data_IF_736147946547
#
_entry.id   IF_736147946547
#
_cell.length_a   1.000
_cell.length_b   1.000
_cell.length_c   1.000
_cell.angle_alpha   90.00
_cell.angle_beta   90.00
_cell.angle_gamma   90.00
#
_symmetry.space_group_name_H-M   'P 1'
#
loop_
_entity.id
_entity.type
_entity.pdbx_description
1 polymer ?
#
# COMPACT_ATOMS: atom_id res chain seq x y z
N UNK A 1 -23.83 6.35 -12.41
CA UNK A 1 -22.35 5.19 -11.81
C UNK A 1 -21.10 5.48 -12.97
N UNK A 2 -19.95 5.52 -11.79
CA UNK A 2 -18.92 5.67 -12.75
C UNK A 2 -18.54 4.16 -13.11
N UNK A 3 -18.43 3.81 -14.19
CA UNK A 3 -17.74 2.09 -14.64
C UNK A 3 -17.38 1.80 -13.72
N UNK A 4 -16.98 0.40 -13.01
CA UNK A 4 -16.09 -0.38 -12.05
C UNK A 4 -14.47 -0.25 -13.13
N UNK A 5 -13.73 -0.29 -12.77
CA UNK A 5 -12.58 -0.23 -13.17
C UNK A 5 -12.21 -1.33 -13.81
N UNK A 6 -11.74 -1.89 -14.80
CA UNK A 6 -11.52 -3.19 -15.32
C UNK A 6 -10.01 -3.25 -14.94
N UNK A 7 -9.53 -4.20 -13.80
CA UNK A 7 -8.11 -4.42 -13.60
C UNK A 7 -7.08 -5.85 -14.61
N UNK A 8 -8.15 -5.63 -15.48
CA UNK A 8 -7.39 -6.38 -16.51
C UNK A 8 -7.10 -5.47 -17.87
N UNK A 9 -7.48 -3.95 -17.57
CA UNK A 9 -6.96 -3.34 -18.89
C UNK A 9 -5.95 -2.12 -18.26
N UNK A 10 -6.26 -1.69 -16.83
CA UNK A 10 -5.54 -0.71 -16.21
C UNK A 10 -5.92 -0.71 -14.53
N UNK A 11 -4.54 -0.48 -13.97
CA UNK A 11 -4.01 -0.41 -12.88
C UNK A 11 -4.66 0.82 -12.25
N UNK A 12 -5.62 0.43 -11.04
CA UNK A 12 -6.14 1.54 -10.23
C UNK A 12 -4.28 2.41 -9.32
N UNK A 13 -3.40 1.60 -8.85
CA UNK A 13 -2.49 1.84 -7.84
C UNK A 13 -1.28 1.58 -9.32
N UNK A 14 -0.44 2.74 -9.64
CA UNK A 14 1.09 2.21 -9.97
C UNK A 14 1.80 3.45 -8.93
N UNK A 15 2.76 2.21 -8.83
CA UNK A 15 4.09 2.92 -7.73
C UNK A 15 5.45 2.85 -8.47
N UNK A 16 5.91 3.67 -8.79
CA UNK A 16 7.51 4.04 -8.97
C UNK A 16 8.53 3.95 -7.80
N UNK A 17 9.40 3.30 -8.12
CA UNK A 17 10.35 3.46 -6.80
C UNK A 17 11.58 4.25 -7.65
N UNK A 18 11.89 5.67 -7.67
CA UNK A 18 12.57 6.17 -8.12
C UNK A 18 13.91 6.34 -8.29
N UNK A 19 14.33 6.00 -6.68
CA UNK A 19 15.47 5.49 -6.59
C UNK A 19 15.56 4.24 -5.62
N UNK A 20 17.07 3.98 -5.21
CA UNK A 20 17.53 3.27 -4.32
C UNK A 20 18.21 4.00 -3.42
N UNK A 21 18.52 4.79 -3.19
CA UNK A 21 19.48 5.71 -2.32
C UNK A 21 18.71 6.43 -0.99
N UNK A 22 18.95 6.02 -0.11
CA UNK A 22 18.19 7.04 0.60
C UNK A 22 19.57 6.55 1.99
N UNK A 23 19.36 7.80 3.34
CA UNK A 23 19.96 7.72 4.24
C UNK A 23 19.76 7.40 5.48
N UNK A 24 18.46 6.98 5.33
CA UNK A 24 18.25 5.60 6.25
C UNK A 24 18.66 4.67 6.73
N UNK A 25 18.88 3.58 7.25
CA UNK A 25 19.16 2.49 7.60
C UNK A 25 17.74 1.12 8.09
N UNK A 26 16.68 1.67 7.63
CA UNK A 26 15.62 0.65 8.75
C UNK A 26 15.98 -0.57 8.76
N UNK A 27 15.30 -1.56 9.70
CA UNK A 27 15.51 -2.88 9.98
C UNK A 27 14.65 -3.59 8.78
N UNK A 28 13.53 -2.78 8.62
CA UNK A 28 12.79 -3.66 7.39
C UNK A 28 12.80 -3.55 6.32
N UNK A 29 13.68 -2.75 5.80
CA UNK A 29 13.33 -1.78 4.21
C UNK A 29 13.17 -2.73 3.23
N UNK A 30 12.01 -2.70 2.81
CA UNK A 30 12.31 -3.99 1.16
C UNK A 30 13.22 -3.01 0.26
N UNK A 31 13.52 -2.17 -0.09
CA UNK A 31 14.45 -1.61 -1.00
C UNK A 31 15.98 -1.72 -0.99
N UNK A 32 15.85 -2.45 0.99
CA UNK A 32 17.55 -2.72 0.72
C UNK A 32 18.12 -1.63 0.47
N UNK A 33 17.67 -0.53 0.88
CA UNK A 33 18.11 0.67 -0.06
C UNK A 33 19.69 1.10 0.61
N UNK A 34 20.10 1.83 -0.03
CA UNK A 34 21.78 2.09 -0.69
C UNK A 34 21.97 3.46 -0.36
N UNK A 35 23.01 4.49 0.26
CA UNK A 35 23.60 5.36 0.06
C UNK A 35 23.25 6.73 -0.86
N UNK A 36 23.84 5.99 -1.73
CA UNK A 36 24.14 6.05 -3.09
C UNK A 36 23.10 5.87 -4.52
N UNK A 37 22.75 6.84 -5.26
CA UNK A 37 21.96 6.29 -5.94
C UNK A 37 22.82 5.65 -7.28
N UNK A 38 22.17 4.67 -8.04
CA UNK A 38 22.47 3.63 -8.95
C UNK A 38 22.89 4.63 -10.77
N UNK A 39 23.76 4.52 -11.00
CA UNK A 39 23.94 4.37 -12.90
C UNK A 39 23.23 4.04 -13.56
N UNK A 40 22.69 3.31 -13.15
CA UNK A 40 21.28 2.25 -14.12
C UNK A 40 19.88 2.60 -13.90
N UNK A 41 19.29 3.79 -12.61
CA UNK A 41 18.15 4.29 -12.60
C UNK A 41 17.90 5.22 -14.00
N UNK A 42 16.42 4.94 -13.90
CA UNK A 42 15.59 5.83 -15.15
C UNK A 42 16.17 7.05 -15.00
N UNK A 43 16.97 7.76 -16.33
CA UNK A 43 17.37 9.18 -16.01
C UNK A 43 15.90 9.68 -16.10
N UNK A 44 16.19 11.68 -16.53
CA UNK A 44 14.84 12.19 -16.33
C UNK A 44 13.91 11.85 -17.11
N UNK A 45 14.49 11.75 -18.27
CA UNK A 45 14.00 12.56 -19.70
C UNK A 45 13.27 10.31 -19.68
N UNK A 46 13.45 9.60 -19.35
CA UNK A 46 13.13 8.03 -19.40
C UNK A 46 11.84 8.32 -17.99
N UNK A 47 12.29 8.61 -17.00
CA UNK A 47 11.18 8.91 -15.98
C UNK A 47 9.98 9.65 -16.25
N UNK A 48 9.79 10.89 -17.37
CA UNK A 48 9.27 11.57 -17.40
C UNK A 48 8.29 10.63 -18.79
N UNK A 49 9.01 10.15 -19.52
CA UNK A 49 8.53 9.39 -20.52
C UNK A 49 7.15 8.22 -19.81
N UNK A 50 7.54 7.31 -18.48
CA UNK A 50 7.15 6.61 -17.74
C UNK A 50 5.53 7.73 -17.34
N UNK A 51 6.14 8.31 -17.34
CA UNK A 51 5.11 9.32 -16.60
C UNK A 51 3.96 10.14 -17.28
N UNK A 52 4.13 10.13 -18.74
CA UNK A 52 3.17 9.87 -19.85
C UNK A 52 2.45 8.87 -20.02
N UNK A 53 3.05 7.76 -20.03
CA UNK A 53 2.85 6.25 -19.82
C UNK A 53 1.38 6.15 -18.74
N UNK A 54 2.36 6.27 -17.88
CA UNK A 54 1.08 6.34 -16.55
C UNK A 54 -0.35 7.26 -16.85
N UNK A 55 -0.05 8.51 -17.20
CA UNK A 55 -0.84 9.33 -17.27
C UNK A 55 -2.12 8.59 -18.48
N UNK A 56 -1.45 7.67 -19.38
CA UNK A 56 -2.28 7.37 -20.15
C UNK A 56 -3.25 6.09 -20.13
N UNK A 57 -2.55 5.15 -19.19
CA UNK A 57 -3.46 4.69 -18.50
C UNK A 57 -4.57 4.84 -17.18
N UNK A 58 -4.02 6.09 -16.91
CA UNK A 58 -5.36 6.84 -16.22
C UNK A 58 -5.35 6.30 -14.53
N UNK A 59 -3.97 5.34 -14.06
CA UNK A 59 -4.32 5.19 -12.40
C UNK A 59 -5.38 6.16 -11.62
N UNK A 60 -6.13 5.75 -10.65
CA UNK A 60 -6.34 6.68 -9.79
C UNK A 60 -5.53 7.30 -8.83
N UNK A 61 -4.09 6.19 -8.35
CA UNK A 61 -2.93 6.70 -7.52
C UNK A 61 -1.83 6.17 -8.51
N UNK A 62 -1.06 7.44 -8.36
CA UNK A 62 0.40 7.58 -9.06
C UNK A 62 1.18 8.09 -7.17
N UNK A 63 2.21 6.95 -7.03
CA UNK A 63 3.11 6.80 -6.24
C UNK A 63 4.43 6.74 -6.26
N UNK A 64 5.36 8.33 -6.06
CA UNK A 64 6.96 8.38 -6.06
C UNK A 64 7.03 8.00 -5.23
N UNK A 65 7.71 6.78 -5.06
CA UNK A 65 8.61 6.48 -3.66
C UNK A 65 9.91 6.17 -3.79
N UNK A 66 11.00 5.25 -2.88
CA UNK A 66 11.90 4.86 -3.42
C UNK A 66 12.78 4.20 -1.85
N UNK A 67 14.36 4.26 -1.87
CA UNK A 67 14.81 5.21 -0.57
C UNK A 67 14.32 5.96 0.17
N UNK A 68 14.91 7.13 -1.14
CA UNK A 68 14.51 8.40 -0.50
C UNK A 68 14.12 9.58 -1.85
N UNK A 69 13.41 9.55 -2.35
CA UNK A 69 13.19 10.04 -4.17
C UNK A 69 13.46 11.77 -3.99
N UNK A 70 13.97 12.60 -2.64
CA UNK A 70 14.40 14.04 -2.25
C UNK A 70 15.85 13.54 -2.22
N UNK A 71 16.49 12.49 -2.69
CA UNK A 71 17.75 12.43 -3.13
C UNK A 71 17.94 12.68 -4.86
N UNK A 72 16.85 12.54 -5.58
CA UNK A 72 16.73 13.03 -6.85
C UNK A 72 16.49 14.74 -7.07
N UNK A 73 17.27 15.16 -7.77
CA UNK A 73 17.43 16.27 -7.89
C UNK A 73 16.11 16.85 -9.25
N UNK A 74 15.51 16.03 -9.50
CA UNK A 74 14.57 16.01 -10.75
C UNK A 74 12.71 15.70 -10.34
N UNK A 75 12.62 15.26 -8.82
CA UNK A 75 11.43 14.66 -8.19
C UNK A 75 10.30 15.97 -8.20
N UNK A 76 11.42 17.20 -8.74
CA UNK A 76 9.87 18.26 -8.37
C UNK A 76 9.24 18.29 -9.85
N UNK A 77 10.25 18.08 -10.39
CA UNK A 77 9.79 18.17 -12.09
C UNK A 77 9.01 17.14 -12.37
N UNK A 78 8.92 15.77 -12.11
CA UNK A 78 8.50 14.81 -11.99
C UNK A 78 6.63 14.54 -11.53
N UNK A 79 6.61 15.47 -10.09
CA UNK A 79 5.39 15.79 -9.17
C UNK A 79 4.71 16.29 -10.90
N UNK A 80 5.59 17.79 -10.98
CA UNK A 80 4.82 18.77 -11.85
C UNK A 80 4.46 18.01 -13.20
N UNK A 81 5.17 17.20 -13.92
CA UNK A 81 4.61 16.26 -15.11
C UNK A 81 3.26 15.16 -14.94
N UNK A 82 3.48 14.57 -13.78
CA UNK A 82 2.44 13.75 -13.49
C UNK A 82 0.95 15.22 -13.12
N UNK A 83 1.33 16.33 -12.35
CA UNK A 83 -0.06 16.94 -12.55
C UNK A 83 -0.70 17.06 -13.85
N UNK A 84 0.09 17.68 -14.93
CA UNK A 84 0.11 17.73 -16.27
C UNK A 84 -0.67 16.62 -16.95
N UNK A 85 -0.20 15.74 -16.53
CA UNK A 85 -0.89 14.41 -17.11
C UNK A 85 -1.83 13.59 -16.55
N UNK A 86 -2.97 14.88 -16.00
CA UNK A 86 -4.10 14.72 -15.14
C UNK A 86 -3.98 13.71 -13.98
N UNK A 87 -2.77 13.21 -13.79
CA UNK A 87 -2.35 12.32 -11.93
C UNK A 87 -2.80 13.34 -11.16
N UNK A 88 -2.86 12.34 -9.94
CA UNK A 88 -2.80 13.01 -8.64
C UNK A 88 -1.51 12.36 -7.93
N UNK A 89 -0.21 13.28 -7.76
CA UNK A 89 0.38 12.74 -7.41
C UNK A 89 1.10 12.52 -6.44
N UNK A 90 1.68 11.34 -5.59
CA UNK A 90 1.73 11.07 -4.11
C UNK A 90 2.88 11.00 -4.13
N UNK A 91 3.99 11.37 -2.87
CA UNK A 91 5.03 11.31 -2.91
C UNK A 91 5.46 10.47 -1.67
N UNK A 92 6.70 9.08 -1.14
CA UNK A 92 7.01 9.15 0.06
C UNK A 92 7.97 9.05 0.25
N UNK A 93 8.27 10.51 0.85
CA UNK A 93 9.90 10.78 1.34
C UNK A 93 10.37 9.99 2.36
N UNK A 94 11.43 10.17 2.60
CA UNK A 94 12.33 9.62 3.50
C UNK A 94 12.86 10.46 5.15
N UNK A 95 12.34 10.73 6.10
CA UNK A 95 12.19 11.52 6.93
C UNK A 95 14.36 11.19 7.44
N UNK A 96 14.80 12.18 6.29
CA UNK A 96 16.33 12.61 5.87
C UNK A 96 16.35 14.10 6.40
N UNK A 97 17.17 14.91 6.48
CA UNK A 97 18.03 16.08 6.50
C UNK A 97 17.13 16.59 5.27
N UNK A 98 16.89 16.29 4.27
CA UNK A 98 15.97 16.63 3.07
C UNK A 98 14.55 16.88 3.08
N UNK A 99 14.08 16.90 3.35
CA UNK A 99 12.63 16.53 4.31
C UNK A 99 12.25 17.79 5.18
N UNK A 100 12.56 18.97 4.77
CA UNK A 100 12.59 20.33 5.29
C UNK A 100 10.79 20.85 5.32
N UNK A 101 10.70 22.06 6.24
CA UNK A 101 9.61 22.56 5.83
C UNK A 101 9.63 23.22 4.09
N UNK A 102 10.40 23.81 3.57
CA UNK A 102 10.85 24.77 2.29
C UNK A 102 10.38 23.14 1.09
N UNK A 103 11.43 21.91 1.49
CA UNK A 103 10.71 21.03 0.49
C UNK A 103 9.28 20.90 0.39
N UNK A 104 8.91 20.77 1.42
CA UNK A 104 7.26 20.24 1.57
C UNK A 104 6.60 21.09 1.03
N UNK A 105 6.66 22.57 1.04
CA UNK A 105 6.37 23.74 0.43
C UNK A 105 6.70 23.63 -1.19
N UNK A 106 8.29 23.25 -1.76
CA UNK A 106 8.12 23.25 -2.54
C UNK A 106 7.34 22.10 -3.30
N UNK A 107 7.08 20.72 -2.76
CA UNK A 107 5.92 19.94 -3.45
C UNK A 107 4.66 20.77 -3.53
N UNK A 108 4.28 21.26 -2.53
CA UNK A 108 2.97 22.07 -2.83
C UNK A 108 2.75 22.79 -4.08
N UNK A 109 3.96 23.56 -3.96
CA UNK A 109 3.64 24.56 -5.74
C UNK A 109 4.05 24.13 -6.73
N UNK A 110 4.80 22.46 -6.56
CA UNK A 110 4.65 21.37 -7.81
C UNK A 110 3.50 20.43 -8.05
N UNK A 111 2.25 20.71 -7.10
CA UNK A 111 1.33 19.88 -7.54
C UNK A 111 1.13 18.92 -6.84
N UNK A 112 2.32 18.48 -6.04
CA UNK A 112 1.90 17.55 -5.45
C UNK A 112 0.39 17.21 -4.23
N UNK A 113 -0.27 15.92 -5.13
CA UNK A 113 -1.60 15.35 -3.88
C UNK A 113 -1.71 14.99 -2.64
N UNK A 114 -0.60 14.55 -2.44
CA UNK A 114 -0.77 13.68 -1.36
C UNK A 114 1.01 13.40 -0.91
N UNK A 115 1.47 13.77 0.61
CA UNK A 115 2.60 13.25 1.16
C UNK A 115 2.06 11.93 1.79
N UNK A 116 3.21 10.68 1.85
CA UNK A 116 2.87 9.49 2.66
C UNK A 116 3.68 9.70 3.86
N UNK A 117 4.39 9.90 5.09
CA UNK A 117 5.45 9.67 5.52
C UNK A 117 5.24 8.24 6.23
N UNK A 118 6.54 7.86 7.19
CA UNK A 118 6.48 6.51 7.85
C UNK A 118 6.45 7.00 9.16
N UNK A 119 5.69 6.42 10.02
CA UNK A 119 6.31 6.60 11.70
C UNK A 119 5.83 4.93 12.32
N UNK A 120 6.79 4.46 13.19
CA UNK A 120 6.87 2.97 13.14
C UNK A 120 7.15 3.23 14.75
N UNK A 121 7.31 3.69 15.07
CA UNK A 121 6.91 4.14 16.86
C UNK A 121 6.56 5.46 17.56
N UNK A 122 5.93 5.81 18.42
CA UNK A 122 5.39 6.76 18.84
C UNK A 122 5.91 7.91 19.63
N UNK A 123 7.24 7.87 19.67
CA UNK A 123 9.04 8.69 20.29
C UNK A 123 9.86 8.53 20.08
N UNK A 124 11.07 9.24 19.23
CA UNK A 124 12.37 9.01 19.32
C UNK A 124 12.74 7.84 19.48
N UNK A 125 12.57 7.11 20.53
CA UNK A 125 12.95 5.82 21.11
C UNK A 125 12.64 5.01 20.51
N UNK A 126 11.51 4.66 20.18
CA UNK A 126 10.95 3.66 19.27
C UNK A 126 11.31 3.61 17.65
N UNK A 127 10.84 4.59 17.34
CA UNK A 127 10.88 5.14 15.76
C UNK A 127 12.04 5.26 15.36
N UNK A 128 13.29 5.90 16.15
CA UNK A 128 14.47 5.81 15.45
C UNK A 128 15.91 4.65 16.10
N UNK A 129 14.94 4.24 16.34
CA UNK A 129 16.06 2.98 16.76
C UNK A 129 15.23 1.74 15.75
N UNK A 130 14.11 1.81 14.95
CA UNK A 130 13.72 1.39 14.04
C UNK A 130 14.16 1.75 12.60
N UNK A 131 14.37 3.09 12.19
CA UNK A 131 14.73 3.57 11.84
C UNK A 131 16.36 3.64 11.28
N UNK A 132 16.96 3.11 12.65
CA UNK A 132 18.59 3.32 12.38
C UNK A 132 19.31 4.38 12.62
N UNK A 133 18.43 6.04 12.69
CA UNK A 133 18.93 6.82 12.26
C UNK A 133 18.62 7.97 13.07
N UNK A 134 18.88 8.57 14.25
CA UNK A 134 18.79 9.89 15.34
C UNK A 134 18.05 10.42 14.87
N UNK A 135 17.05 11.00 15.30
CA UNK A 135 16.09 12.65 14.85
C UNK A 135 15.04 12.38 13.61
N UNK A 136 15.06 10.87 13.10
CA UNK A 136 14.00 10.81 12.09
C UNK A 136 12.44 10.91 12.83
N UNK A 137 11.95 10.58 14.08
CA UNK A 137 11.37 10.89 14.45
C UNK A 137 10.26 12.49 14.51
N UNK A 138 11.47 13.34 15.26
CA UNK A 138 11.69 14.81 15.26
C UNK A 138 10.95 15.09 13.28
N UNK A 139 12.08 14.82 12.47
CA UNK A 139 11.78 14.97 11.36
C UNK A 139 10.21 14.77 9.96
N UNK A 140 10.17 13.35 10.71
CA UNK A 140 8.72 12.87 10.50
C UNK A 140 7.47 13.78 11.02
N UNK A 141 7.25 14.14 12.68
CA UNK A 141 6.26 15.13 13.01
C UNK A 141 6.10 16.27 12.56
N UNK A 142 7.74 16.91 12.14
CA UNK A 142 8.20 18.00 11.72
C UNK A 142 7.14 18.20 9.91
N UNK A 143 7.13 17.78 9.25
CA UNK A 143 7.10 17.33 8.16
C UNK A 143 5.58 16.96 7.90
N UNK A 144 4.72 16.15 8.97
CA UNK A 144 3.35 15.98 9.21
C UNK A 144 3.26 17.30 9.02
N UNK A 145 3.65 18.14 10.31
CA UNK A 145 2.69 19.64 10.59
C UNK A 145 3.24 20.82 9.43
N UNK A 146 4.04 20.35 8.82
CA UNK A 146 4.68 21.34 7.68
C UNK A 146 3.49 20.86 6.44
N UNK A 147 3.14 19.71 6.21
CA UNK A 147 2.28 19.15 5.41
C UNK A 147 1.16 19.85 5.15
N UNK A 148 0.11 19.56 6.54
CA UNK A 148 -0.79 20.10 6.91
C UNK A 148 -1.14 21.66 6.62
N UNK A 149 -0.31 22.13 7.44
CA UNK A 149 -0.15 23.36 7.16
C UNK A 149 -0.24 24.31 5.57
N UNK A 150 0.38 23.28 4.44
CA UNK A 150 0.22 23.78 3.27
C UNK A 150 -1.28 22.88 2.78
N UNK A 151 -1.82 22.35 3.52
CA UNK A 151 -2.83 21.76 2.85
C UNK A 151 -2.88 20.25 2.15
N UNK A 152 -1.74 19.43 2.19
CA UNK A 152 -0.98 18.26 1.12
C UNK A 152 -1.82 17.63 2.27
N UNK A 153 -2.65 16.76 1.53
CA UNK A 153 -2.59 15.18 2.23
C UNK A 153 -2.09 14.85 2.70
N UNK A 154 -2.27 14.32 4.05
CA UNK A 154 -0.95 13.38 4.61
C UNK A 154 -1.31 12.13 5.30
N UNK A 155 -0.77 11.19 4.56
CA UNK A 155 -1.11 9.59 4.82
C UNK A 155 -0.10 9.25 5.87
N UNK A 156 -0.37 8.36 6.83
CA UNK A 156 0.88 7.87 7.89
C UNK A 156 0.76 6.39 7.24
N UNK A 157 1.88 6.22 7.24
CA UNK A 157 2.66 4.46 7.07
C UNK A 157 2.96 3.88 8.16
N UNK A 158 2.44 2.55 8.84
CA UNK A 158 2.93 1.99 9.95
C UNK A 158 3.38 0.86 9.89
N UNK A 159 4.67 0.30 9.87
CA UNK A 159 4.85 -1.73 9.59
C UNK A 159 4.68 -2.50 10.95
N UNK A 160 3.62 -3.00 11.11
CA UNK A 160 3.33 -4.15 12.12
C UNK A 160 4.67 -5.53 11.79
N UNK A 161 5.45 -5.39 12.86
CA UNK A 161 6.31 -6.42 13.55
C UNK A 161 6.23 -6.89 14.38
N UNK A 162 7.49 -7.77 15.39
CA UNK A 162 7.33 -7.95 16.62
C UNK A 162 7.97 -7.12 17.42
N UNK A 163 8.36 -5.80 16.98
CA UNK A 163 9.21 -4.68 17.91
C UNK A 163 8.23 -3.53 17.82
N UNK A 164 7.42 -3.37 16.76
CA UNK A 164 6.38 -2.29 16.62
C UNK A 164 4.61 -2.44 16.78
N UNK A 165 4.37 -4.21 16.67
CA UNK A 165 3.43 -4.30 17.44
C UNK A 165 2.60 -3.49 18.53
N UNK A 166 3.19 -3.15 19.68
CA UNK A 166 3.10 -2.74 20.89
C UNK A 166 2.83 -1.65 20.75
N UNK A 167 3.54 -0.90 19.74
CA UNK A 167 3.10 1.04 19.57
C UNK A 167 2.60 1.48 18.94
N UNK A 168 1.20 0.07 18.33
CA UNK A 168 0.35 0.58 17.51
C UNK A 168 -1.20 1.54 18.44
N UNK A 169 -1.07 1.25 19.20
CA UNK A 169 -2.21 2.00 20.15
C UNK A 169 -1.42 3.78 20.66
N UNK A 170 -0.30 3.63 20.84
CA UNK A 170 0.37 4.97 21.15
C UNK A 170 0.68 6.15 20.07
N UNK A 171 0.73 5.16 18.79
CA UNK A 171 0.47 5.63 17.33
C UNK A 171 -0.40 6.41 16.90
N UNK A 172 -1.71 5.53 17.28
CA UNK A 172 -3.15 6.39 17.13
C UNK A 172 -3.23 7.52 17.89
N UNK A 173 -3.14 7.39 19.00
CA UNK A 173 -3.43 8.35 19.95
C UNK A 173 -2.57 10.03 19.87
N UNK A 174 -1.09 9.36 19.18
CA UNK A 174 -0.26 10.59 18.63
C UNK A 174 -1.20 10.99 17.69
N UNK A 175 -1.58 10.05 16.65
CA UNK A 175 -1.99 10.82 15.13
C UNK A 175 -2.97 11.63 15.68
N UNK A 176 -4.34 11.25 16.17
CA UNK A 176 -5.23 12.39 16.22
C UNK A 176 -5.18 13.53 16.58
N UNK A 177 -4.37 14.35 17.19
CA UNK A 177 -4.24 15.81 16.92
C UNK A 177 -3.56 16.08 15.62
N UNK A 178 -3.09 15.67 14.74
CA UNK A 178 -2.18 15.82 13.22
C UNK A 178 -3.33 16.24 12.36
N UNK A 179 -4.29 16.27 11.88
CA UNK A 179 -4.77 16.06 10.75
C UNK A 179 -4.81 15.34 9.67
N UNK A 180 -4.05 14.33 9.66
CA UNK A 180 -3.91 13.72 8.59
C UNK A 180 -4.80 13.01 8.07
N UNK A 181 -5.15 12.18 6.85
CA UNK A 181 -6.55 11.77 5.95
C UNK A 181 -6.06 10.30 6.16
N UNK A 182 -5.18 9.68 6.45
CA UNK A 182 -4.93 8.22 6.25
C UNK A 182 -4.04 8.18 6.88
N UNK A 183 -4.22 6.58 8.00
CA UNK A 183 -3.53 5.89 8.45
C UNK A 183 -3.30 4.09 7.70
N UNK A 184 -2.27 4.01 7.29
CA UNK A 184 -1.46 3.04 5.95
C UNK A 184 -0.81 1.83 6.91
N UNK A 185 -1.95 0.95 7.35
CA UNK A 185 -1.09 -0.21 8.19
C UNK A 185 -0.58 -1.33 7.51
N UNK A 186 0.97 -1.26 7.55
CA UNK A 186 1.78 -2.31 6.34
C UNK A 186 2.15 -3.81 7.34
N UNK A 187 1.60 -5.06 6.88
CA UNK A 187 2.10 -6.15 7.24
C UNK A 187 3.28 -6.77 7.08
N UNK A 188 4.82 -7.01 7.62
CA UNK A 188 5.65 -6.75 7.22
C UNK A 188 5.72 -8.18 5.87
N UNK A 189 6.15 -8.25 5.08
CA UNK A 189 6.41 -9.41 3.99
C UNK A 189 7.73 -9.68 4.54
N UNK A 190 8.64 -10.39 4.63
CA UNK A 190 10.13 -11.05 4.68
C UNK A 190 10.70 -10.99 3.30
N UNK A 191 11.17 -9.60 3.32
CA UNK A 191 11.90 -8.84 1.43
C UNK A 191 12.70 -7.85 2.15
N UNK A 192 13.46 -8.00 1.23
CA UNK A 192 14.93 -6.75 1.34
C UNK A 192 15.48 -7.01 2.92
N UNK A 193 15.26 -6.52 3.76
CA UNK A 193 16.31 -6.29 5.26
C UNK A 193 15.34 -6.92 6.26
N UNK A 194 13.85 -7.03 5.87
CA UNK A 194 13.13 -7.63 6.72
C UNK A 194 13.54 -9.10 6.70
N UNK A 195 13.01 -9.84 7.96
CA UNK A 195 13.08 -11.54 7.88
C UNK A 195 12.19 -12.19 8.73
N UNK A 196 12.01 -13.20 8.53
CA UNK A 196 11.07 -14.55 8.72
C UNK A 196 10.73 -14.29 10.27
N UNK A 197 11.70 -13.55 11.04
CA UNK A 197 11.89 -13.24 12.65
C UNK A 197 11.15 -12.06 13.26
N UNK A 198 11.00 -11.46 12.03
CA UNK A 198 10.10 -9.98 12.52
C UNK A 198 8.69 -10.08 12.12
N UNK A 199 8.04 -11.24 11.07
CA UNK A 199 6.65 -11.90 11.08
C UNK A 199 6.26 -11.61 12.82
N UNK A 200 4.68 -11.04 12.87
CA UNK A 200 4.10 -11.61 14.17
C UNK A 200 2.98 -12.64 13.94
N UNK A 201 2.54 -13.88 14.79
CA UNK A 201 1.80 -14.96 14.23
C UNK A 201 0.24 -14.54 13.72
N UNK A 202 -0.16 -15.64 13.23
CA UNK A 202 -1.68 -15.33 12.67
C UNK A 202 -2.35 -14.74 13.81
N UNK A 203 -2.13 -15.11 15.64
CA UNK A 203 -3.78 -14.81 15.97
C UNK A 203 -3.10 -13.48 16.40
N UNK A 204 -1.62 -12.64 16.43
CA UNK A 204 -1.34 -11.09 16.54
C UNK A 204 -2.24 -10.31 15.77
N UNK A 205 -2.03 -11.18 14.05
CA UNK A 205 -2.84 -10.32 13.60
C UNK A 205 -4.22 -10.22 12.99
N UNK A 206 -4.88 -11.28 13.74
CA UNK A 206 -6.86 -11.43 14.08
C UNK A 206 -6.39 -10.11 15.39
N UNK A 207 -6.06 -9.92 16.48
CA UNK A 207 -5.93 -9.22 17.32
C UNK A 207 -5.25 -7.56 17.04
N UNK A 208 -4.86 -7.49 16.00
CA UNK A 208 -4.73 -6.11 15.57
C UNK A 208 -5.70 -5.92 14.12
N UNK A 209 -6.41 -6.78 13.71
CA UNK A 209 -7.38 -6.58 13.31
C UNK A 209 -8.79 -6.01 13.78
N UNK A 210 -8.72 -6.10 14.99
CA UNK A 210 -9.47 -6.07 16.17
C UNK A 210 -9.81 -4.38 16.02
N UNK A 211 -8.50 -4.36 16.77
CA UNK A 211 -8.27 -3.02 17.40
C UNK A 211 -8.30 -1.79 16.18
N UNK A 212 -8.05 -2.42 14.52
CA UNK A 212 -8.38 -1.28 13.63
C UNK A 212 -9.31 -1.30 13.62
N UNK A 213 -10.53 -2.63 13.32
CA UNK A 213 -11.71 -2.42 13.71
C UNK A 213 -12.27 -0.78 14.10
N UNK A 214 -12.35 -1.44 15.34
CA UNK A 214 -12.68 -0.31 16.67
C UNK A 214 -12.26 0.94 16.39
N UNK A 215 -10.73 0.82 16.50
CA UNK A 215 -9.87 1.82 16.00
C UNK A 215 -10.82 3.08 14.98
N UNK A 216 -10.83 2.21 13.63
CA UNK A 216 -11.49 2.99 12.52
C UNK A 216 -13.06 3.70 12.63
N UNK A 217 -13.56 3.46 13.91
CA UNK A 217 -15.05 3.77 14.52
C UNK A 217 -15.09 5.03 14.70
N UNK A 218 -13.83 5.51 15.44
CA UNK A 218 -13.84 6.53 16.27
C UNK A 218 -12.84 7.75 16.08
N UNK A 219 -11.80 7.25 15.39
CA UNK A 219 -10.90 8.55 14.68
C UNK A 219 -11.25 9.28 13.43
N UNK A 220 -10.85 10.20 12.99
CA UNK A 220 -11.00 11.16 12.15
C UNK A 220 -10.62 10.93 10.33
N UNK A 221 -9.60 9.55 10.79
CA UNK A 221 -9.04 9.79 9.17
C UNK A 221 -9.11 8.14 9.12
N UNK A 222 -9.17 7.69 7.42
CA UNK A 222 -9.40 6.70 7.18
C UNK A 222 -8.28 5.70 7.46
N UNK A 223 -8.75 4.33 8.05
CA UNK A 223 -7.25 3.23 8.09
C UNK A 223 -7.72 1.95 6.84
N UNK A 224 -6.18 1.83 6.59
CA UNK A 224 -6.23 0.60 5.61
C UNK A 224 -5.08 0.06 5.84
N UNK A 225 -4.81 -1.46 5.29
CA UNK A 225 -3.78 -2.19 5.61
C UNK A 225 -3.12 -3.00 4.02
N UNK A 226 -1.90 -2.79 4.11
CA UNK A 226 -1.41 -3.27 3.18
C UNK A 226 -0.66 -4.80 3.22
N UNK A 227 -0.42 -5.48 2.29
CA UNK A 227 -0.11 -6.69 3.27
C UNK A 227 -0.57 -7.64 4.15
N UNK A 228 -2.40 -7.09 4.14
CA UNK A 228 -3.08 -8.44 5.03
C UNK A 228 -4.60 -7.96 4.10
N UNK A 229 -4.78 -8.11 3.05
CA UNK A 229 -5.83 -8.74 2.04
C UNK A 229 -7.27 -9.64 2.89
N UNK A 230 -6.76 -10.74 4.21
CA UNK A 230 -7.44 -10.58 4.88
C UNK A 230 -8.24 -10.39 5.76
N UNK A 231 -8.18 -8.51 6.21
CA UNK A 231 -8.46 -7.85 6.77
C UNK A 231 -9.85 -7.71 6.25
N UNK A 232 -10.12 -7.89 4.88
CA UNK A 232 -11.33 -7.47 4.11
C UNK A 232 -12.03 -8.52 4.58
N UNK A 233 -11.85 -9.83 5.16
CA UNK A 233 -12.42 -11.00 5.67
C UNK A 233 -12.89 -10.37 6.72
N UNK A 234 -11.90 -10.11 7.86
CA UNK A 234 -12.25 -10.07 8.98
C UNK A 234 -13.50 -8.69 9.48
N UNK A 235 -13.34 -7.48 8.48
CA UNK A 235 -14.50 -6.80 8.07
C UNK A 235 -15.78 -7.43 8.05
N UNK A 236 -15.58 -8.01 7.11
CA UNK A 236 -16.70 -8.73 6.97
C UNK A 236 -17.65 -9.31 7.84
N UNK A 237 -16.41 -10.21 8.73
CA UNK A 237 -17.68 -10.89 9.43
C UNK A 237 -17.94 -10.26 10.39
N UNK A 238 -17.08 -9.15 11.35
CA UNK A 238 -17.79 -8.30 11.97
C UNK A 238 -18.67 -7.58 11.88
N UNK A 239 -19.08 -7.08 10.95
CA UNK A 239 -19.97 -6.60 10.06
C UNK A 239 -21.37 -6.85 10.19
N UNK A 240 -21.52 -8.61 9.74
CA UNK A 240 -22.27 -9.07 9.42
C UNK A 240 -22.88 -9.79 11.14
N UNK A 241 -22.04 -9.73 11.56
CA UNK A 241 -22.33 -10.03 13.46
C UNK A 241 -22.69 -9.09 14.01
N UNK A 242 -22.88 -8.30 13.82
CA UNK A 242 -23.28 -6.69 14.27
C UNK A 242 -24.48 -6.66 13.77
N UNK A 243 -25.05 -7.07 12.75
CA UNK A 243 -26.42 -7.02 12.25
C UNK A 243 -27.20 -9.00 12.93
N UNK A 244 -26.47 -9.67 13.23
CA UNK A 244 -27.02 -10.91 13.48
C UNK A 244 -27.16 -11.77 11.93
N UNK A 245 -26.18 -11.34 11.34
CA UNK A 245 -26.16 -12.36 9.86
C UNK A 245 -24.31 -12.96 10.10
N UNK A 246 -25.42 -14.05 9.16
CA UNK A 246 -23.76 -15.32 9.01
C UNK A 246 -23.01 -14.72 7.52
N UNK A 247 -21.87 -15.53 7.57
CA UNK A 247 -21.27 -15.29 6.25
C UNK A 247 -21.92 -16.07 5.02
N UNK A 248 -22.35 -17.03 5.61
CA UNK A 248 -23.55 -17.89 4.56
C UNK A 248 -24.66 -17.62 4.14
N UNK A 249 -24.99 -15.96 4.70
CA UNK A 249 -26.10 -15.82 3.63
C UNK A 249 -25.37 -14.63 2.48
N UNK A 250 -24.22 -14.91 2.57
CA UNK A 250 -23.99 -13.81 2.07
C UNK A 250 -22.76 -14.70 0.50
N UNK A 251 -23.16 -16.09 0.90
CA UNK A 251 -22.74 -16.88 -0.30
C UNK A 251 -23.59 -17.01 -1.79
N UNK A 252 -22.86 -16.99 -2.71
CA UNK A 252 -23.55 -17.40 -4.34
C UNK A 252 -23.41 -18.89 -4.03
N UNK A 253 -24.94 -18.78 -4.51
CA UNK A 253 -25.78 -20.60 -4.21
C UNK A 253 -25.00 -21.20 -5.46
N UNK A 254 -24.35 -20.75 -6.19
CA UNK A 254 -23.78 -21.83 -7.48
C UNK A 254 -22.59 -21.81 -7.05
N UNK A 255 -21.98 -20.39 -6.75
CA UNK A 255 -20.02 -20.82 -6.74
C UNK A 255 -19.96 -21.30 -5.17
N UNK A 256 -20.43 -21.10 -3.88
CA UNK A 256 -20.01 -21.12 -3.22
C UNK A 256 -19.29 -19.56 -2.70
N UNK A 257 -19.11 -18.66 -3.68
CA UNK A 257 -18.14 -17.84 -3.12
C UNK A 257 -19.01 -16.15 -2.71
N UNK A 258 -18.44 -15.49 -1.99
CA UNK A 258 -18.50 -14.26 -1.26
C UNK A 258 -18.08 -13.34 -2.84
N UNK A 259 -19.36 -12.60 -3.48
CA UNK A 259 -18.93 -11.84 -4.47
C UNK A 259 -18.77 -10.24 -3.53
N UNK A 260 -17.75 -9.80 -3.88
CA UNK A 260 -17.02 -8.09 -3.80
C UNK A 260 -17.87 -7.40 -3.66
N UNK A 261 -19.06 -7.63 -5.03
CA UNK A 261 -19.71 -6.02 -5.16
C UNK A 261 -20.91 -6.10 -3.98
N UNK A 262 -21.46 -7.02 -3.40
CA UNK A 262 -21.98 -7.19 -2.53
C UNK A 262 -21.77 -6.24 -1.56
N UNK A 263 -20.47 -5.92 -1.19
CA UNK A 263 -20.18 -5.52 0.40
C UNK A 263 -19.92 -3.55 0.07
N UNK A 264 -19.63 -3.09 -1.34
CA UNK A 264 -19.66 -1.99 -2.06
C UNK A 264 -20.88 -1.21 -2.26
N UNK A 265 -22.04 -1.69 -2.08
CA UNK A 265 -23.56 -1.29 -2.53
C UNK A 265 -23.54 0.17 -1.56
N UNK A 266 -24.98 0.78 -2.66
CA UNK A 266 -24.91 2.23 -2.13
C UNK A 266 -25.22 1.93 -0.49
N UNK A 267 -26.19 0.91 -0.01
CA UNK A 267 -26.82 0.18 1.39
C UNK A 267 -26.06 -0.68 1.94
N UNK A 268 -24.74 -1.03 1.54
CA UNK A 268 -23.99 -1.42 2.66
C UNK A 268 -22.90 -0.74 3.32
N UNK A 269 -22.44 -1.39 4.93
CA UNK A 269 -22.60 -0.24 5.72
C UNK A 269 -21.54 0.92 5.70
N UNK A 270 -21.95 1.95 5.70
CA UNK A 270 -21.40 3.28 5.69
C UNK A 270 -19.98 3.18 7.07
N UNK A 271 -18.79 2.96 6.55
CA UNK A 271 -17.36 2.25 7.52
C UNK A 271 -17.17 3.54 7.51
N UNK A 272 -17.18 4.74 7.27
CA UNK A 272 -16.72 5.94 7.49
C UNK A 272 -17.38 6.78 8.42
N UNK A 273 -16.16 8.02 9.12
CA UNK A 273 -17.16 9.04 10.03
C UNK A 273 -17.46 9.82 8.49
N UNK A 274 -18.99 10.47 9.00
CA UNK A 274 -19.54 11.75 8.37
C UNK A 274 -18.37 12.76 8.53
N UNK A 275 -17.45 13.28 7.49
CA UNK A 275 -16.76 14.25 7.56
C UNK A 275 -15.50 14.55 6.83
N UNK A 276 -14.79 12.98 6.51
CA UNK A 276 -13.77 13.42 5.93
C UNK A 276 -14.31 13.28 4.12
N UNK A 277 -13.55 14.64 3.40
CA UNK A 277 -13.57 14.62 2.18
C UNK A 277 -12.86 13.22 1.83
N UNK A 278 -13.50 11.95 0.82
CA UNK A 278 -12.97 11.12 0.19
C UNK A 278 -12.47 11.15 -0.77
N UNK A 279 -10.98 11.40 -1.06
CA UNK A 279 -10.36 11.47 -1.97
C UNK A 279 -10.41 10.06 -2.65
N UNK A 280 -9.65 9.77 -4.05
CA UNK A 280 -9.47 8.87 -4.69
C UNK A 280 -9.60 7.37 -4.11
N UNK A 281 -8.00 7.65 -3.10
CA UNK A 281 -7.42 6.77 -2.44
C UNK A 281 -8.73 5.38 -1.43
N UNK A 282 -9.70 6.03 -0.82
CA UNK A 282 -10.25 5.72 -0.20
C UNK A 282 -11.78 4.82 -0.85
N UNK A 283 -12.03 4.86 -1.76
CA UNK A 283 -12.85 4.17 -2.91
C UNK A 283 -11.79 3.13 -3.57
N UNK A 284 -11.31 2.22 -3.48
CA UNK A 284 -10.87 1.01 -4.21
C UNK A 284 -11.86 0.47 -4.14
N UNK A 285 -12.85 0.32 -5.56
CA UNK A 285 -13.80 -0.30 -5.63
C UNK A 285 -14.13 -1.82 -5.71
N UNK A 286 -12.88 -2.55 -6.23
CA UNK A 286 -12.63 -3.76 -6.02
C UNK A 286 -11.61 -3.72 -5.02
N UNK A 287 -11.04 -5.38 -4.34
CA UNK A 287 -9.73 -5.41 -3.58
C UNK A 287 -8.59 -5.51 -4.30
N UNK A 288 -7.78 -4.38 -4.52
CA UNK A 288 -6.80 -4.33 -4.85
C UNK A 288 -5.57 -5.38 -4.39
N UNK A 289 -4.63 -6.00 -5.17
CA UNK A 289 -3.55 -6.73 -4.82
C UNK A 289 -2.73 -7.28 -5.93
N UNK A 290 -1.45 -7.90 -5.23
CA UNK A 290 -0.65 -7.89 -6.58
C UNK A 290 -1.29 -8.27 -8.08
N UNK A 291 -0.86 -7.36 -9.00
CA UNK A 291 -1.11 -7.47 -10.42
C UNK A 291 -2.60 -7.05 -10.53
N UNK A 292 -3.55 -7.43 -9.63
CA UNK A 292 -5.11 -7.41 -9.77
C UNK A 292 -5.28 -5.68 -9.15
N UNK A 293 -4.74 -4.80 -9.94
CA UNK A 293 -5.18 -3.08 -9.86
C UNK A 293 -4.10 -2.68 -9.20
N UNK A 294 -2.82 -3.12 -9.56
CA UNK A 294 -1.09 -2.90 -8.60
C UNK A 294 -0.38 -2.90 -9.69
N UNK A 295 0.20 -1.86 -10.39
CA UNK A 295 1.82 -2.10 -10.73
C UNK A 295 3.00 -1.90 -10.23
N UNK A 296 3.65 -2.52 -10.05
CA UNK A 296 5.28 -1.98 -8.94
C UNK A 296 6.45 -1.28 -10.04
N UNK A 297 7.17 0.02 -10.40
CA UNK A 297 8.41 0.03 -11.18
C UNK A 297 9.58 0.26 -10.66
N UNK A 298 10.67 -0.36 -10.58
CA UNK A 298 11.49 -0.53 -10.15
C UNK A 298 12.31 1.00 -10.28
N UNK A 299 13.54 1.18 -9.75
CA UNK A 299 14.62 2.29 -10.53
C UNK A 299 15.21 2.18 -11.29
N UNK A 300 15.40 1.41 -12.03
CA UNK A 300 15.96 0.91 -13.08
C UNK A 300 14.72 0.67 -14.32
N UNK A 301 13.39 0.58 -14.05
CA UNK A 301 12.54 0.33 -14.96
C UNK A 301 11.95 -1.09 -14.88
N UNK A 302 12.24 -1.79 -14.08
CA UNK A 302 11.44 -3.62 -14.04
C UNK A 302 10.33 -2.88 -13.74
N UNK A 303 9.18 -4.41 -14.03
CA UNK A 303 8.10 -4.12 -13.80
C UNK A 303 7.59 -5.31 -12.78
N UNK A 304 7.09 -5.24 -11.67
CA UNK A 304 6.18 -6.14 -10.88
C UNK A 304 5.49 -6.06 -10.39
N UNK A 305 4.50 -6.89 -10.30
CA UNK A 305 3.06 -7.42 -9.50
C UNK A 305 3.01 -6.06 -7.83
N UNK A 306 3.64 -6.11 -7.27
CA UNK A 306 4.01 -5.35 -5.83
C UNK A 306 5.32 -5.05 -5.95
N UNK A 307 5.80 -4.26 -5.14
CA UNK A 307 7.07 -3.50 -4.14
C UNK A 307 7.47 -5.11 -3.86
N UNK A 308 6.46 -5.44 -2.79
CA UNK A 308 6.78 -7.18 -2.13
C UNK A 308 7.35 -8.92 -2.88
N UNK A 309 6.81 -8.55 -4.10
CA UNK A 309 6.62 -9.93 -5.25
C UNK A 309 8.11 -9.96 -6.09
N UNK A 310 9.33 -10.02 -5.75
CA UNK A 310 9.82 -9.57 -6.49
C UNK A 310 10.12 -10.34 -8.03
N UNK A 311 8.88 -10.74 -8.67
CA UNK A 311 9.46 -11.61 -9.57
C UNK A 311 8.73 -10.51 -10.90
N UNK A 312 9.96 -10.28 -11.73
CA UNK A 312 9.99 -9.60 -12.71
C UNK A 312 8.81 -9.57 -13.67
N UNK A 313 8.19 -8.82 -14.76
CA UNK A 313 7.43 -9.17 -15.54
C UNK A 313 7.64 -8.12 -16.71
N UNK A 314 8.64 -7.81 -16.58
CA UNK A 314 9.03 -6.46 -17.71
C UNK A 314 10.00 -5.36 -17.43
N UNK A 315 10.25 -4.71 -18.62
CA UNK A 315 11.02 -3.12 -18.31
C UNK A 315 10.32 -2.34 -19.20
N UNK A 316 10.27 -1.49 -18.36
CA UNK A 316 9.71 0.13 -19.51
C UNK A 316 10.92 0.59 -20.49
N UNK A 317 11.87 0.10 -20.25
CA UNK A 317 12.84 0.75 -21.24
C UNK A 317 12.93 -0.60 -22.76
N UNK A 318 11.99 -1.42 -22.70
CA UNK A 318 12.25 -2.05 -23.83
C UNK A 318 10.82 -2.54 -24.14
N UNK A 319 9.70 -2.01 -23.32
CA UNK A 319 8.31 -2.40 -23.91
C UNK A 319 7.33 -1.38 -23.32
N UNK A 320 6.23 -0.86 -23.31
CA UNK A 320 5.62 0.02 -22.98
C UNK A 320 4.95 -0.25 -21.09
N UNK A 321 4.72 0.18 -20.87
CA UNK A 321 4.37 -0.13 -19.34
C UNK A 321 2.63 -0.82 -19.84
N UNK A 322 1.31 -0.55 -20.48
CA UNK A 322 0.20 -0.97 -20.44
C UNK A 322 0.23 -2.35 -20.87
N UNK A 323 1.29 -2.64 -22.24
CA UNK A 323 1.67 -4.08 -22.69
C UNK A 323 2.04 -4.85 -21.15
N UNK A 324 3.09 -4.59 -20.89
CA UNK A 324 3.97 -5.55 -19.72
C UNK A 324 2.22 -5.81 -18.36
N UNK A 325 1.66 -4.46 -18.35
CA UNK A 325 0.44 -4.70 -17.61
C UNK A 325 -0.39 -5.91 -17.75
N UNK A 326 -1.18 -5.64 -18.99
CA UNK A 326 -2.46 -6.76 -19.97
C UNK A 326 -1.72 -7.97 -19.63
N UNK A 327 -0.47 -7.82 -20.54
CA UNK A 327 -0.08 -9.28 -21.36
C UNK A 327 1.14 -9.84 -20.99
N UNK A 328 1.39 -9.70 -19.94
CA UNK A 328 2.70 -10.46 -19.14
C UNK A 328 1.44 -12.05 -18.65
N UNK A 329 2.56 -12.99 -18.99
CA UNK A 329 1.36 -14.21 -18.34
C UNK A 329 1.74 -14.04 -16.60
N UNK A 330 2.85 -13.60 -15.95
CA UNK A 330 2.37 -13.30 -14.62
C UNK A 330 1.62 -12.75 -14.43
N UNK A 331 1.10 -11.42 -15.22
CA UNK A 331 0.13 -10.55 -14.19
C UNK A 331 -1.20 -11.03 -14.60
N UNK A 332 -1.09 -11.85 -16.10
CA UNK A 332 -2.62 -12.64 -16.05
C UNK A 332 -2.74 -13.20 -15.03
N UNK A 333 -1.86 -14.61 -14.99
CA UNK A 333 -2.05 -15.44 -13.83
C UNK A 333 -2.25 -15.44 -12.21
N UNK A 334 -1.56 -14.03 -11.91
CA UNK A 334 -1.86 -13.47 -10.60
C UNK A 334 -2.90 -13.02 -10.36
N UNK A 335 -4.30 -12.24 -11.41
CA UNK A 335 -5.29 -12.30 -11.30
C UNK A 335 -6.54 -13.13 -11.67
N UNK A 336 -5.76 -14.09 -12.25
CA UNK A 336 -6.91 -15.51 -12.33
C UNK A 336 -7.03 -16.43 -10.91
N UNK A 337 -8.02 -15.85 -10.32
CA UNK A 337 -7.71 -16.60 -8.28
C UNK A 337 -8.41 -17.60 -8.64
N UNK A 338 -8.40 -18.23 -9.39
CA UNK A 338 -8.71 -19.69 -9.89
C UNK A 338 -7.19 -20.77 -9.75
N UNK A 339 -6.54 -19.75 -9.84
CA UNK A 339 -4.87 -20.19 -9.69
C UNK A 339 -4.51 -20.59 -7.93
N UNK A 340 -5.28 -20.01 -7.13
CA UNK A 340 -5.08 -19.73 -5.62
C UNK A 340 -5.07 -21.14 -5.35
N UNK A 341 -4.04 -21.92 -4.36
CA UNK A 341 -3.76 -22.92 -3.54
C UNK A 341 -4.11 -23.19 -2.54
N UNK A 342 -3.98 -24.49 -1.75
CA UNK A 342 -4.08 -24.92 -0.79
C UNK A 342 -5.57 -24.05 0.12
N UNK A 343 -5.50 -23.41 1.34
CA UNK A 343 -6.76 -23.02 1.99
C UNK A 343 -7.15 -21.43 1.43
N UNK A 344 -6.35 -20.99 0.91
CA UNK A 344 -6.69 -19.28 0.19
C UNK A 344 -7.85 -19.98 -1.49
N UNK A 345 -6.90 -20.81 -1.75
CA UNK A 345 -7.99 -21.48 -3.21
C UNK A 345 -9.50 -22.26 -3.16
N UNK A 346 -9.30 -22.87 -1.78
CA UNK A 346 -10.49 -23.07 -1.26
C UNK A 346 -11.61 -22.17 -0.49
N UNK A 347 -11.23 -20.60 0.10
CA UNK A 347 -12.08 -20.04 0.53
C UNK A 347 -12.65 -19.31 -0.36
N UNK A 348 -13.98 -19.91 0.43
CA UNK A 348 -15.17 -18.76 -0.01
C UNK A 348 -15.05 -16.62 0.40
N UNK A 349 -13.91 -16.43 0.50
CA UNK A 349 -13.78 -15.34 0.36
C UNK A 349 -12.06 -15.28 -0.33
N UNK A 350 -12.12 -16.15 -1.40
CA UNK A 350 -10.76 -15.92 -2.26
C UNK A 350 -10.98 -14.35 -3.14
N UNK A 351 -12.00 -14.42 -3.72
CA UNK A 351 -12.41 -12.93 -4.83
C UNK A 351 -12.92 -11.89 -3.91
N UNK A 352 -12.57 -11.72 -2.57
CA UNK A 352 -12.42 -10.46 -1.57
C UNK A 352 -11.30 -10.41 -1.26
N UNK A 353 -10.37 -11.31 -0.88
CA UNK A 353 -9.32 -11.48 -0.15
C UNK A 353 -8.30 -11.73 -0.98
N UNK A 354 -8.09 -12.85 -1.60
CA UNK A 354 -6.78 -13.51 -2.44
C UNK A 354 -5.95 -13.35 -1.04
N UNK A 355 -5.29 -13.72 -0.34
CA UNK A 355 -4.36 -13.35 0.70
C UNK A 355 -3.23 -12.30 0.46
N UNK A 356 -1.98 -12.37 0.77
CA UNK A 356 -0.74 -11.49 0.26
C UNK A 356 -0.25 -12.64 -0.45
N UNK A 357 0.12 -12.51 -1.95
CA UNK A 357 0.75 -13.21 -2.51
C UNK A 357 2.31 -13.26 -2.35
N UNK A 358 2.80 -12.03 -1.99
CA UNK A 358 4.23 -11.71 -1.91
C UNK A 358 4.90 -12.33 -0.75
N UNK A 359 3.64 -12.27 0.36
CA UNK A 359 4.02 -13.30 2.13
C UNK A 359 4.06 -14.46 1.95
N UNK A 360 3.46 -15.03 0.58
CA UNK A 360 2.81 -16.28 0.66
C UNK A 360 4.41 -16.95 -0.72
N UNK A 361 4.58 -16.08 -1.44
CA UNK A 361 5.79 -16.20 -2.09
C UNK A 361 7.01 -16.67 -0.87
N UNK A 362 7.26 -15.02 -0.20
CA UNK A 362 8.74 -15.32 0.63
C UNK A 362 9.12 -16.20 1.71
N UNK A 363 7.38 -16.78 2.25
CA UNK A 363 7.76 -18.05 2.84
C UNK A 363 7.35 -19.43 2.68
N UNK A 364 6.95 -19.41 1.10
CA UNK A 364 7.55 -20.66 0.87
C UNK A 364 7.60 -21.16 -0.39
N UNK A 365 8.05 -19.83 -0.73
CA UNK A 365 8.34 -20.03 -2.72
C UNK A 365 7.53 -20.24 -3.88
N UNK A 366 6.14 -20.14 -2.92
CA UNK A 366 4.69 -20.64 -4.26
C UNK A 366 3.79 -19.14 -3.93
N UNK A 367 3.94 -18.33 -5.22
CA UNK A 367 3.10 -17.17 -5.02
C UNK A 367 1.44 -17.19 -4.89
N UNK A 368 0.94 -18.96 -5.10
CA UNK A 368 -0.49 -19.33 -5.28
C UNK A 368 -0.93 -20.22 -3.93
N UNK A 369 0.02 -20.22 -3.06
CA UNK A 369 -0.45 -20.95 -1.72
C UNK A 369 -0.67 -19.88 -0.79
N UNK A 370 -1.42 -20.60 0.51
CA UNK A 370 -1.93 -19.58 1.60
C UNK A 370 -1.08 -18.80 1.93
N UNK A 371 -1.49 -17.25 2.86
CA UNK A 371 -1.47 -16.74 2.92
C UNK A 371 -1.31 -17.30 4.60
N UNK A 372 -0.18 -17.35 5.14
CA UNK A 372 0.96 -17.90 6.26
C UNK A 372 0.40 -17.22 7.52
N UNK A 373 0.15 -15.63 7.37
CA UNK A 373 -0.67 -15.35 8.47
C UNK A 373 -2.27 -15.36 8.80
N UNK A 374 -2.77 -15.89 7.43
CA UNK A 374 -4.42 -15.91 7.94
C UNK A 374 -4.55 -17.31 8.79
N UNK A 375 -5.69 -17.28 10.29
CA UNK A 375 -6.19 -18.07 10.93
C UNK A 375 -7.05 -18.69 10.28
N UNK A 376 -8.02 -18.11 9.58
CA UNK A 376 -9.23 -18.35 8.84
C UNK A 376 -8.85 -19.86 8.15
N UNK A 377 -10.04 -20.89 8.72
CA UNK A 377 -10.18 -21.95 7.65
C UNK A 377 -11.20 -21.97 7.10
N UNK A 378 -11.47 -22.16 6.17
CA UNK A 378 -12.47 -22.35 5.00
C UNK A 378 -13.69 -23.32 5.08
N UNK A 379 -15.04 -23.50 5.47
CA UNK A 379 -15.93 -24.05 5.36
C UNK A 379 -15.55 -25.22 4.29
N UNK A 380 -14.92 -26.29 4.56
CA UNK A 380 -14.80 -27.43 3.64
C UNK A 380 -16.69 -27.60 2.91
N UNK A 381 -16.53 -26.73 1.82
CA UNK A 381 -17.58 -27.46 0.72
C UNK A 381 -17.33 -28.77 -0.07
#
# INVERSE_FOLDING_TARGET
>A
MRPAVDFNERPFVVIWENTRACDLACVHCRAAAQSRRSQFELTTEEGLRLIDEVGEMGPKVFVITGGDPLKRDDTYQMIERARLRGLEPSLTPSATPLLTSEAVTMMKRHGLARMAVSLDGADAESHDGFRRVAGSFDITMNAIRAATREQIAVQVNTTVTRRTLGELPRIVQLLEDYGIVMWSVFFVVPTGRAKMADLVTPEEVEEVFGFLYETSRRVPFAIRTTEAMHYRRYMLQRMLAEKGQTVASMRNPVTGLIDPSTLFTQNGPRAMPLGVQMNAVSRAPRGVNEAKGLVFISHIGDVYPSGFLPMKAGNVKQQPLAEIYRDSPLFMSLRENGNLEGKCGRCEFRDLCGGSRARAWATSGNMFGSDPLCTYQPEVA
#
